data_IF_231224775148
#
_entry.id   IF_231224775148
#
_cell.length_a   1.000
_cell.length_b   1.000
_cell.length_c   1.000
_cell.angle_alpha   90.00
_cell.angle_beta   90.00
_cell.angle_gamma   90.00
#
_symmetry.space_group_name_H-M   'P 1'
#
loop_
_entity.id
_entity.type
_entity.pdbx_description
1 polymer ?
#
# COMPACT_ATOMS: atom_id res chain seq x y z
N UNK A 1 10.16 -8.92 -10.43
CA UNK A 1 11.36 -8.10 -10.18
C UNK A 1 11.30 -8.96 -8.78
N UNK A 2 12.75 -8.77 -8.43
CA UNK A 2 13.35 -9.36 -6.71
C UNK A 2 13.55 -7.79 -5.62
N UNK A 3 12.93 -8.08 -5.03
CA UNK A 3 13.19 -6.85 -4.35
C UNK A 3 13.96 -7.14 -2.78
N UNK A 4 15.21 -6.95 -2.78
CA UNK A 4 15.57 -6.90 -1.22
C UNK A 4 15.40 -5.88 -0.21
N UNK A 5 14.38 -6.82 0.61
CA UNK A 5 13.80 -5.68 1.79
C UNK A 5 14.54 -5.18 2.58
N UNK A 6 15.47 -3.99 2.76
CA UNK A 6 16.07 -3.55 3.55
C UNK A 6 15.99 -3.60 4.34
N UNK A 7 14.85 -3.61 5.24
CA UNK A 7 14.58 -3.78 6.99
C UNK A 7 14.89 -5.43 7.55
N UNK A 8 14.05 -6.10 6.51
CA UNK A 8 14.35 -7.55 6.85
C UNK A 8 15.52 -8.66 6.13
N UNK A 9 16.52 -8.03 4.98
CA UNK A 9 16.99 -8.37 3.74
C UNK A 9 16.23 -9.76 3.43
N UNK A 10 15.04 -9.85 3.72
CA UNK A 10 14.27 -11.10 3.04
C UNK A 10 13.41 -10.92 1.66
N UNK A 11 14.47 -11.28 0.57
CA UNK A 11 13.76 -11.52 -0.77
C UNK A 11 12.31 -11.15 -1.09
N UNK A 12 11.80 -10.26 -1.77
CA UNK A 12 10.52 -10.56 -2.21
C UNK A 12 10.44 -10.51 -3.82
N UNK A 13 9.44 -11.59 -4.26
CA UNK A 13 9.43 -11.30 -5.59
C UNK A 13 7.81 -11.11 -5.73
N UNK A 14 7.66 -10.07 -6.00
CA UNK A 14 6.95 -9.29 -6.60
C UNK A 14 6.04 -9.34 -8.37
N UNK A 15 5.50 -9.85 -8.11
CA UNK A 15 4.46 -10.10 -9.51
C UNK A 15 3.87 -9.06 -9.80
N UNK A 16 4.27 -8.29 -11.27
CA UNK A 16 3.76 -7.40 -11.82
C UNK A 16 2.17 -7.86 -12.94
N UNK A 17 1.24 -8.01 -12.74
CA UNK A 17 0.30 -8.50 -13.45
C UNK A 17 0.79 -7.60 -15.04
N UNK A 18 -0.52 -8.30 -15.88
CA UNK A 18 -0.11 -7.09 -17.76
C UNK A 18 -0.52 -5.84 -17.45
N UNK A 19 -1.69 -5.32 -16.79
CA UNK A 19 -1.88 -3.98 -16.47
C UNK A 19 -0.62 -2.82 -16.27
N UNK A 20 -0.67 -3.32 -14.83
CA UNK A 20 0.92 -2.93 -14.29
C UNK A 20 1.82 -2.66 -15.47
N UNK A 21 2.49 -3.73 -16.08
CA UNK A 21 3.49 -3.90 -16.76
C UNK A 21 3.58 -2.82 -18.17
N UNK A 22 2.05 -2.89 -18.39
CA UNK A 22 1.66 -1.95 -20.20
C UNK A 22 2.09 -0.91 -19.11
N UNK A 23 1.40 -0.14 -18.45
CA UNK A 23 1.78 0.99 -17.53
C UNK A 23 2.66 1.69 -17.12
N UNK A 24 3.39 0.68 -16.96
CA UNK A 24 4.97 0.97 -16.27
C UNK A 24 5.61 0.91 -17.81
N UNK A 25 5.64 0.37 -18.98
CA UNK A 25 6.26 0.76 -20.32
C UNK A 25 5.51 1.68 -20.94
N UNK A 26 4.67 2.62 -20.80
CA UNK A 26 3.67 3.49 -21.21
C UNK A 26 4.43 4.78 -20.46
N UNK A 27 4.69 4.84 -18.96
CA UNK A 27 5.36 6.10 -18.60
C UNK A 27 6.74 5.69 -18.55
N UNK A 28 7.68 4.69 -19.31
CA UNK A 28 8.74 4.63 -19.38
C UNK A 28 9.24 5.60 -20.62
N UNK A 29 8.47 5.47 -21.74
CA UNK A 29 8.01 5.93 -22.87
C UNK A 29 8.22 7.01 -22.96
N UNK A 30 6.94 7.47 -22.08
CA UNK A 30 6.59 8.91 -21.93
C UNK A 30 7.72 9.84 -21.42
N UNK A 31 9.11 9.25 -20.66
CA UNK A 31 10.01 9.92 -19.58
C UNK A 31 10.99 10.21 -20.47
N UNK A 32 10.55 9.55 -22.00
CA UNK A 32 11.71 9.96 -22.83
C UNK A 32 13.00 8.30 -22.85
N UNK A 33 12.70 7.18 -22.44
CA UNK A 33 13.36 5.81 -21.92
C UNK A 33 14.90 6.23 -21.32
N UNK A 34 14.16 6.95 -20.01
CA UNK A 34 15.59 6.86 -19.52
C UNK A 34 16.60 5.46 -18.78
N UNK A 35 17.62 5.89 -18.78
CA UNK A 35 18.90 4.34 -18.40
C UNK A 35 18.16 3.78 -17.36
N UNK A 36 18.14 2.58 -17.19
CA UNK A 36 17.68 1.29 -16.61
C UNK A 36 18.33 1.06 -15.30
N UNK A 37 19.31 2.32 -15.09
CA UNK A 37 20.00 2.14 -13.47
C UNK A 37 19.54 3.60 -12.81
N UNK A 38 18.77 4.39 -13.44
CA UNK A 38 18.24 5.46 -12.86
C UNK A 38 16.76 4.99 -12.07
N UNK A 39 16.90 5.80 -10.83
CA UNK A 39 15.71 5.98 -9.80
C UNK A 39 14.62 6.46 -10.82
N UNK A 40 13.66 5.50 -10.12
CA UNK A 40 12.40 5.50 -11.39
C UNK A 40 12.22 7.25 -10.77
N UNK A 41 11.88 7.18 -9.25
CA UNK A 41 11.46 8.41 -9.02
C UNK A 41 11.99 9.76 -8.62
N UNK A 42 12.65 10.45 -9.77
CA UNK A 42 13.54 11.39 -9.85
C UNK A 42 12.79 13.40 -8.99
N UNK A 43 13.38 13.55 -8.07
CA UNK A 43 13.02 15.07 -8.37
C UNK A 43 13.68 15.73 -9.34
N UNK A 44 12.78 16.50 -10.45
CA UNK A 44 13.04 17.33 -11.47
C UNK A 44 14.43 18.18 -10.91
N UNK A 45 13.94 19.06 -9.61
CA UNK A 45 14.74 20.08 -9.41
C UNK A 45 16.21 19.87 -8.76
N UNK A 46 16.55 18.15 -8.09
CA UNK A 46 17.68 18.17 -7.11
C UNK A 46 18.21 16.61 -8.30
N UNK A 47 17.68 16.25 -9.11
CA UNK A 47 18.73 14.81 -9.78
C UNK A 47 18.72 13.99 -8.54
N UNK A 48 18.06 14.04 -7.00
CA UNK A 48 17.82 12.83 -6.32
C UNK A 48 16.66 12.17 -6.09
N UNK A 49 16.48 10.99 -5.80
CA UNK A 49 15.04 10.24 -5.51
C UNK A 49 14.53 10.73 -4.54
N UNK A 50 13.04 10.81 -4.88
CA UNK A 50 11.93 11.50 -3.48
C UNK A 50 12.30 10.71 -2.36
N UNK A 51 12.20 11.69 -1.74
CA UNK A 51 12.04 10.70 -0.14
C UNK A 51 11.05 10.62 0.58
N UNK A 52 10.91 9.45 1.03
CA UNK A 52 9.20 9.03 1.92
C UNK A 52 8.68 10.14 2.56
N UNK A 53 9.78 11.02 3.19
CA UNK A 53 8.61 12.19 3.83
C UNK A 53 8.06 13.10 2.79
N UNK A 54 8.89 13.40 1.97
CA UNK A 54 8.38 13.97 0.91
C UNK A 54 6.66 13.31 0.12
N UNK A 55 7.10 12.09 -0.54
CA UNK A 55 5.51 11.92 -0.56
C UNK A 55 4.74 11.43 0.54
N UNK A 56 5.09 10.94 1.54
CA UNK A 56 4.20 11.38 2.50
C UNK A 56 3.39 13.17 2.70
N UNK A 57 4.25 13.86 2.53
CA UNK A 57 3.96 15.69 2.96
C UNK A 57 3.04 15.78 1.21
N UNK A 58 3.22 15.16 0.13
CA UNK A 58 2.10 15.02 -1.17
C UNK A 58 1.02 14.64 -0.86
N UNK A 59 1.17 13.43 -0.33
CA UNK A 59 -0.19 12.61 0.07
C UNK A 59 -1.15 13.90 1.31
N UNK A 60 -0.48 14.15 1.86
CA UNK A 60 -1.35 15.23 3.14
C UNK A 60 -1.96 16.11 1.75
N UNK A 61 -1.07 16.96 0.86
CA UNK A 61 -1.50 17.85 -0.12
C UNK A 61 -3.09 17.39 -1.20
N UNK A 62 -2.56 16.36 -1.17
CA UNK A 62 -4.08 15.54 -2.27
C UNK A 62 -5.02 14.97 -1.41
N UNK A 63 -4.82 15.09 -0.49
CA UNK A 63 -5.92 14.77 0.58
C UNK A 63 -6.70 16.02 0.88
N UNK A 64 -6.04 17.17 1.19
CA UNK A 64 -6.95 18.51 1.06
C UNK A 64 -7.55 18.88 0.08
N UNK A 65 -6.51 18.57 -1.18
CA UNK A 65 -7.13 19.17 -2.50
C UNK A 65 -7.75 18.39 -2.92
N UNK A 66 -8.71 17.30 -2.77
CA UNK A 66 -9.32 16.12 -3.30
C UNK A 66 -10.50 15.83 -1.61
N UNK A 67 -10.56 16.68 -1.17
CA UNK A 67 -11.55 16.72 0.14
C UNK A 67 -11.75 15.10 0.25
N UNK A 68 -10.53 14.65 1.00
CA UNK A 68 -10.70 12.83 0.94
C UNK A 68 -10.95 12.99 2.43
N UNK A 69 -12.34 11.93 2.46
CA UNK A 69 -12.48 11.76 4.19
C UNK A 69 -11.95 10.97 5.09
N UNK A 70 -10.21 10.98 4.46
CA UNK A 70 -9.51 10.50 5.46
C UNK A 70 -8.35 10.91 6.64
N UNK A 71 -8.62 10.77 7.91
CA UNK A 71 -7.46 11.12 8.88
C UNK A 71 -5.98 11.38 8.69
N UNK A 72 -5.51 10.11 8.17
CA UNK A 72 -4.03 10.01 8.58
C UNK A 72 -3.64 9.39 6.81
N UNK A 73 -3.49 10.18 5.66
CA UNK A 73 -3.27 9.69 4.62
C UNK A 73 -1.77 9.75 4.29
N UNK A 74 -1.25 8.43 4.13
CA UNK A 74 0.30 8.23 4.14
C UNK A 74 0.27 7.17 3.19
N UNK A 75 1.83 6.69 2.50
CA UNK A 75 1.98 5.77 1.94
C UNK A 75 1.59 4.31 2.35
N UNK A 76 1.14 4.16 3.45
CA UNK A 76 0.67 2.97 4.19
C UNK A 76 -1.07 2.80 4.01
N UNK A 77 -1.61 4.34 3.92
CA UNK A 77 -2.75 3.99 3.56
C UNK A 77 -3.35 3.30 2.55
N UNK A 78 -2.42 3.12 1.06
CA UNK A 78 -2.84 2.13 0.14
C UNK A 78 -2.18 1.08 0.36
N UNK A 79 -1.43 0.45 1.17
CA UNK A 79 -1.11 -0.82 1.88
C UNK A 79 -2.73 -1.51 2.26
N UNK A 80 -2.97 -0.52 3.49
CA UNK A 80 -4.40 -1.03 3.98
C UNK A 80 -5.21 -0.66 3.00
N UNK A 81 -5.76 -0.23 2.39
CA UNK A 81 -6.86 -0.25 1.49
C UNK A 81 -6.92 -1.58 0.25
N UNK A 82 -5.30 -1.58 0.24
CA UNK A 82 -4.98 -3.24 -0.97
C UNK A 82 -5.77 -4.27 0.10
N UNK A 83 -4.97 -4.00 1.33
CA UNK A 83 -5.46 -5.64 2.45
C UNK A 83 -6.82 -5.73 2.48
N UNK A 84 -7.52 -4.43 3.05
CA UNK A 84 -9.00 -4.29 2.88
C UNK A 84 -9.99 -4.87 1.89
N UNK A 85 -9.30 -4.44 0.36
CA UNK A 85 -10.18 -4.81 -0.88
C UNK A 85 -9.92 -6.35 -0.73
N UNK A 86 -8.64 -7.20 -1.17
CA UNK A 86 -8.33 -7.76 -1.26
C UNK A 86 -9.27 -9.40 0.09
N UNK A 87 -9.14 -8.50 1.01
CA UNK A 87 -10.14 -9.12 1.96
C UNK A 87 -11.63 -9.24 2.02
N UNK A 88 -12.16 -8.25 2.04
CA UNK A 88 -13.51 -8.18 0.59
C UNK A 88 -13.77 -8.73 -0.36
N UNK A 89 -13.15 -9.06 -1.39
CA UNK A 89 -13.38 -9.51 -2.60
C UNK A 89 -13.11 -11.04 -2.58
N UNK A 90 -12.31 -11.79 -1.34
CA UNK A 90 -12.03 -12.94 -1.31
C UNK A 90 -13.22 -13.42 0.02
N UNK A 91 -14.66 -12.81 0.09
CA UNK A 91 -15.76 -12.73 0.87
C UNK A 91 -15.28 -12.57 2.58
N UNK A 92 -14.68 -12.42 2.80
CA UNK A 92 -13.96 -11.91 4.11
C UNK A 92 -13.93 -13.15 4.72
N UNK A 93 -12.92 -14.14 4.02
CA UNK A 93 -12.25 -15.72 4.94
C UNK A 93 -11.51 -16.06 5.18
N UNK A 94 -11.01 -16.73 6.35
CA UNK A 94 -9.89 -16.86 7.04
C UNK A 94 -8.92 -17.19 5.75
N UNK A 95 -9.15 -18.13 5.01
CA UNK A 95 -8.20 -18.05 3.99
C UNK A 95 -7.53 -16.87 3.45
N UNK A 96 -8.53 -16.12 3.04
CA UNK A 96 -8.35 -14.83 2.94
C UNK A 96 -7.23 -14.03 3.86
N UNK A 97 -7.55 -13.92 4.80
CA UNK A 97 -6.68 -13.02 6.11
C UNK A 97 -5.43 -13.79 6.33
N UNK A 98 -5.41 -15.43 5.82
CA UNK A 98 -4.12 -15.77 6.14
C UNK A 98 -2.96 -15.42 4.82
N UNK A 99 -3.77 -15.84 3.79
CA UNK A 99 -3.42 -14.85 2.23
C UNK A 99 -2.27 -13.47 2.26
N UNK A 100 -3.49 -12.50 3.11
CA UNK A 100 -2.77 -11.38 3.66
C UNK A 100 -1.63 -11.25 4.61
N UNK A 101 -2.06 -11.78 5.96
CA UNK A 101 -0.89 -11.82 6.19
C UNK A 101 0.49 -11.86 5.52
N UNK A 102 0.64 -12.92 4.75
CA UNK A 102 1.89 -13.94 3.89
C UNK A 102 1.90 -12.55 3.02
N UNK A 103 1.40 -11.90 2.68
CA UNK A 103 2.04 -10.90 1.55
C UNK A 103 2.31 -9.51 2.21
N UNK A 104 1.61 -9.61 3.86
CA UNK A 104 2.09 -8.43 4.44
C UNK A 104 3.32 -8.61 5.49
N UNK A 105 3.57 -10.24 5.33
CA UNK A 105 4.59 -10.82 6.42
C UNK A 105 4.89 -10.39 7.61
N UNK A 106 3.29 -10.16 8.37
CA UNK A 106 3.64 -9.75 9.70
C UNK A 106 3.82 -10.83 10.64
N UNK A 107 3.90 -10.99 11.83
CA UNK A 107 4.26 -11.58 12.51
C UNK A 107 3.07 -12.80 13.02
N UNK A 108 2.17 -11.85 12.76
CA UNK A 108 0.32 -12.76 13.37
C UNK A 108 -0.58 -12.40 12.96
N UNK A 109 -1.54 -13.31 12.51
CA UNK A 109 -2.82 -12.43 12.10
C UNK A 109 -3.00 -11.72 12.69
N UNK A 110 -3.29 -11.23 13.98
CA UNK A 110 -3.73 -9.78 14.89
C UNK A 110 -2.98 -8.52 14.35
N UNK A 111 -1.98 -9.09 13.83
CA UNK A 111 -1.22 -7.60 13.47
C UNK A 111 -2.10 -7.40 12.15
N UNK A 112 -2.25 -8.59 11.11
CA UNK A 112 -2.72 -8.23 9.87
C UNK A 112 -4.34 -7.56 10.03
N UNK A 113 -4.98 -8.45 11.30
CA UNK A 113 -6.78 -7.80 11.44
C UNK A 113 -6.50 -6.20 12.04
N UNK A 114 -6.09 -5.82 12.48
CA UNK A 114 -5.18 -4.69 12.85
C UNK A 114 -5.37 -3.50 11.71
N UNK A 115 -3.99 -3.95 11.20
CA UNK A 115 -3.85 -3.15 9.99
C UNK A 115 -4.50 -3.12 8.99
N UNK A 116 -5.54 -3.67 8.55
CA UNK A 116 -6.46 -3.71 7.57
C UNK A 116 -8.04 -3.17 8.01
N UNK A 117 -7.99 -3.12 9.69
CA UNK A 117 -9.50 -2.22 10.21
C UNK A 117 -10.54 -3.03 11.14
N UNK A 118 -10.28 -4.62 10.60
CA UNK A 118 -11.20 -5.63 11.14
C UNK A 118 -11.23 -5.50 12.67
N UNK A 119 -9.98 -4.95 13.24
CA UNK A 119 -9.98 -5.58 14.91
C UNK A 119 -11.22 -4.14 15.39
N UNK A 120 -10.89 -3.13 14.74
CA UNK A 120 -11.78 -1.75 15.43
C UNK A 120 -12.89 -1.75 15.17
N UNK A 121 -13.61 -2.51 13.74
CA UNK A 121 -14.26 -2.72 12.99
C UNK A 121 -15.72 -3.25 13.92
N UNK A 122 -14.67 -5.06 14.51
CA UNK A 122 -15.43 -5.70 15.56
C UNK A 122 -15.94 -4.92 16.97
N UNK A 123 -14.61 -3.95 17.01
CA UNK A 123 -14.66 -3.74 18.25
C UNK A 123 -16.64 -2.60 17.90
N UNK A 124 -16.45 -2.05 17.75
CA UNK A 124 -17.54 -0.70 17.02
C UNK A 124 -18.86 -1.35 16.80
N UNK A 125 -18.71 -2.90 16.36
CA UNK A 125 -19.62 -3.38 16.18
C UNK A 125 -20.63 -4.09 17.31
N UNK A 126 -19.68 -4.31 18.42
CA UNK A 126 -19.96 -4.85 19.77
C UNK A 126 -20.64 -3.86 20.68
N UNK A 127 -20.12 -2.31 20.35
CA UNK A 127 -20.79 -1.36 21.07
C UNK A 127 -21.85 -0.91 20.46
N UNK A 128 -22.58 -1.02 18.89
CA UNK A 128 -23.66 -0.59 18.12
C UNK A 128 -24.51 -2.04 18.45
N UNK A 129 -24.27 -2.63 19.18
CA UNK A 129 -25.20 -4.14 19.35
C UNK A 129 -25.67 -3.41 20.77
N UNK A 130 -25.61 -3.05 21.68
CA UNK A 130 -25.69 -2.48 23.01
C UNK A 130 -26.52 -1.52 23.03
N UNK A 131 -28.29 -2.19 22.86
CA UNK A 131 -29.30 -1.39 23.74
C UNK A 131 -29.78 -1.13 24.70
N UNK A 132 -29.52 0.10 25.06
CA UNK A 132 -30.33 0.20 26.63
C UNK A 132 -31.65 0.48 26.42
#
# INVERSE_FOLDING_TARGET
>A
MTRIEQKTKKNRLIKFNRDVQEKNRFLYEMLGQPAPEQYIFLSPRTGKPYSLEYINRLLKVFRVRYRLPIRAFSTHTFRKTFGRYVYELMGRSAEGLILLNLIFRHSNLETTRRYIGLAQEDIDKVFDSIRL
#
